data_IF_445696042008
#
_entry.id   IF_445696042008
#
_cell.length_a   1.000
_cell.length_b   1.000
_cell.length_c   1.000
_cell.angle_alpha   90.00
_cell.angle_beta   90.00
_cell.angle_gamma   90.00
#
_symmetry.space_group_name_H-M   'P 1'
#
loop_
_entity.id
_entity.type
_entity.pdbx_description
1 polymer ?
#
# COMPACT_ATOMS: atom_id res chain seq x y z
N UNK A 1 -17.05 7.09 14.72
CA UNK A 1 -17.29 5.65 13.64
C UNK A 1 -16.45 4.97 14.86
N UNK A 2 -17.34 3.90 14.77
CA UNK A 2 -16.55 2.80 15.35
C UNK A 2 -16.58 1.24 14.77
N UNK A 3 -15.47 0.26 14.80
CA UNK A 3 -15.49 -0.50 13.64
C UNK A 3 -15.12 -1.69 14.50
N UNK A 4 -15.60 -3.22 14.02
CA UNK A 4 -15.24 -4.21 14.59
C UNK A 4 -13.32 -4.08 14.18
N UNK A 5 -12.43 -4.63 15.38
CA UNK A 5 -11.26 -5.13 15.47
C UNK A 5 -10.77 -6.31 15.51
N UNK A 6 -10.01 -7.13 14.95
CA UNK A 6 -9.57 -8.80 14.88
C UNK A 6 -8.76 -8.67 16.44
N UNK A 7 -9.18 -9.47 17.27
CA UNK A 7 -8.38 -9.38 18.43
C UNK A 7 -7.77 -10.66 18.68
N UNK A 8 -8.12 -11.68 18.43
CA UNK A 8 -7.64 -13.15 18.48
C UNK A 8 -7.66 -14.07 17.40
N UNK A 9 -7.10 -15.42 17.53
CA UNK A 9 -7.32 -16.67 16.67
C UNK A 9 -6.71 -16.50 15.08
N UNK A 10 -5.99 -15.58 15.24
CA UNK A 10 -5.59 -15.85 13.82
C UNK A 10 -4.73 -17.69 13.61
N UNK A 11 -5.37 -17.72 12.59
CA UNK A 11 -4.63 -19.31 11.47
C UNK A 11 -4.24 -18.84 9.85
N UNK A 12 -3.47 -19.21 9.42
CA UNK A 12 -3.02 -19.71 8.19
C UNK A 12 -3.80 -20.65 7.66
N UNK A 13 -4.33 -19.94 6.40
CA UNK A 13 -5.70 -21.05 5.47
C UNK A 13 -4.80 -20.86 4.33
N UNK A 14 -4.93 -21.81 3.17
CA UNK A 14 -4.66 -21.79 1.93
C UNK A 14 -5.74 -22.08 0.88
N UNK A 15 -7.06 -21.91 1.45
CA UNK A 15 -8.20 -21.89 0.91
C UNK A 15 -8.35 -20.19 0.09
N UNK A 16 -9.00 -20.19 -1.06
CA UNK A 16 -9.23 -19.71 -1.82
C UNK A 16 -10.66 -19.34 -1.42
N UNK A 17 -10.19 -18.01 -1.26
CA UNK A 17 -11.56 -17.30 -0.21
C UNK A 17 -11.84 -15.97 -1.18
N UNK A 18 -13.22 -16.20 -1.83
CA UNK A 18 -13.67 -14.56 -2.77
C UNK A 18 -14.22 -13.75 -1.89
N UNK A 19 -13.28 -12.86 -1.55
CA UNK A 19 -12.64 -11.90 -0.90
C UNK A 19 -14.31 -10.82 -0.80
N UNK A 20 -14.90 -10.68 -2.10
CA UNK A 20 -16.01 -10.19 -2.38
C UNK A 20 -17.41 -10.25 -1.61
N UNK A 21 -17.32 -11.42 -1.52
CA UNK A 21 -18.78 -12.02 -0.71
C UNK A 21 -18.71 -11.75 0.54
N UNK A 22 -17.74 -11.29 1.49
CA UNK A 22 -17.34 -11.42 2.88
C UNK A 22 -18.08 -9.81 3.39
N UNK A 23 -19.49 -10.19 4.08
CA UNK A 23 -19.91 -8.98 4.77
C UNK A 23 -19.12 -8.08 5.48
N UNK A 24 -18.94 -6.42 5.81
CA UNK A 24 -17.81 -6.32 6.35
C UNK A 24 -18.19 -6.23 8.00
N UNK A 25 -19.23 -6.51 8.37
CA UNK A 25 -19.52 -6.85 9.71
C UNK A 25 -19.65 -8.39 10.06
N UNK A 26 -19.13 -9.17 9.04
CA UNK A 26 -18.33 -10.53 9.32
C UNK A 26 -17.71 -10.78 10.63
N UNK A 27 -18.05 -12.04 11.33
CA UNK A 27 -17.04 -12.22 12.90
C UNK A 27 -15.30 -12.55 12.54
N UNK A 28 -15.81 -13.04 11.29
CA UNK A 28 -14.42 -13.62 10.86
C UNK A 28 -13.66 -12.49 9.76
N UNK A 29 -12.73 -12.52 9.81
CA UNK A 29 -12.14 -11.18 8.45
C UNK A 29 -10.77 -12.04 8.01
N UNK A 30 -10.31 -11.57 6.87
CA UNK A 30 -9.11 -12.39 6.08
C UNK A 30 -8.04 -11.43 5.62
N UNK A 31 -7.05 -11.45 5.68
CA UNK A 31 -5.75 -10.93 5.66
C UNK A 31 -5.32 -11.80 4.23
N UNK A 32 -5.36 -11.06 3.24
CA UNK A 32 -4.61 -11.89 1.64
C UNK A 32 -3.49 -11.20 1.47
N UNK A 33 -2.54 -11.88 0.56
CA UNK A 33 -1.27 -11.67 0.48
C UNK A 33 -1.48 -11.58 -1.62
N UNK A 34 -1.71 -10.32 -2.14
CA UNK A 34 -1.93 -10.05 -3.29
C UNK A 34 -1.38 -9.60 -4.20
N UNK A 35 -1.36 -9.45 -5.85
CA UNK A 35 -0.26 -8.86 -6.83
C UNK A 35 -1.38 -7.91 -7.04
N UNK A 36 -1.01 -6.36 -7.23
CA UNK A 36 -1.83 -5.70 -7.68
C UNK A 36 -1.33 -5.07 -8.85
N UNK A 37 -1.90 -4.96 -9.69
CA UNK A 37 -1.21 -3.61 -10.92
C UNK A 37 -2.37 -2.42 -10.88
N UNK A 38 -1.32 -1.82 -11.60
CA UNK A 38 -1.51 -0.23 -11.37
C UNK A 38 -1.86 0.29 -12.97
N UNK A 39 -2.88 0.30 -13.72
CA UNK A 39 -3.56 0.63 -14.92
C UNK A 39 -2.76 2.18 -15.15
N UNK A 40 -1.91 1.95 -15.98
CA UNK A 40 -2.04 4.08 -16.43
C UNK A 40 -3.60 4.80 -16.64
N UNK A 41 -4.70 4.52 -16.97
CA UNK A 41 -5.80 4.96 -16.38
C UNK A 41 -6.32 5.73 -15.88
N UNK A 42 -5.74 5.06 -14.16
CA UNK A 42 -5.61 5.67 -12.87
C UNK A 42 -4.70 6.80 -12.36
N UNK A 43 -3.82 6.94 -13.11
CA UNK A 43 -2.87 7.70 -12.47
C UNK A 43 -3.47 8.71 -12.02
N UNK A 44 -4.05 9.74 -13.08
CA UNK A 44 -4.84 11.01 -13.40
C UNK A 44 -5.32 11.06 -11.85
N UNK A 45 -6.38 10.38 -11.78
CA UNK A 45 -7.61 10.44 -11.01
C UNK A 45 -6.95 10.09 -9.25
N UNK A 46 -5.76 9.13 -9.40
CA UNK A 46 -4.96 8.89 -8.36
C UNK A 46 -3.83 9.42 -7.82
N UNK A 47 -3.75 10.59 -8.42
CA UNK A 47 -2.45 11.53 -8.23
C UNK A 47 -2.14 12.09 -6.87
N UNK A 48 -3.59 12.17 -6.84
CA UNK A 48 -3.09 12.99 -5.16
C UNK A 48 -3.31 12.09 -3.91
N UNK A 49 -4.11 10.57 -4.51
CA UNK A 49 -4.25 10.08 -2.92
C UNK A 49 -3.86 8.45 -3.36
N UNK A 50 -2.53 7.89 -3.63
CA UNK A 50 -1.99 6.87 -4.31
C UNK A 50 -2.76 6.00 -3.07
N UNK A 51 -3.24 4.54 -3.80
CA UNK A 51 -3.76 3.66 -2.88
C UNK A 51 -2.59 2.89 -2.83
N UNK A 52 -2.90 1.57 -1.65
CA UNK A 52 -1.74 0.48 -1.23
C UNK A 52 0.12 1.50 -1.31
N UNK A 53 -0.22 2.31 0.01
CA UNK A 53 1.54 2.57 -0.06
C UNK A 53 2.50 1.56 0.67
N UNK A 54 3.46 1.09 0.07
CA UNK A 54 4.38 0.63 0.83
C UNK A 54 5.61 1.03 0.95
N UNK A 55 6.23 0.59 2.40
CA UNK A 55 7.16 0.24 2.76
C UNK A 55 9.04 0.24 2.01
N UNK A 56 9.18 1.31 1.44
CA UNK A 56 10.34 1.58 0.45
C UNK A 56 11.36 2.39 0.82
N UNK A 57 12.44 1.99 0.28
CA UNK A 57 13.82 2.81 0.70
C UNK A 57 14.03 3.76 -0.59
N UNK A 58 14.04 5.10 -0.48
CA UNK A 58 13.58 5.96 -1.47
C UNK A 58 15.32 6.09 -1.65
N UNK A 59 15.80 6.09 -3.19
CA UNK A 59 17.17 6.35 -3.58
C UNK A 59 17.27 7.29 -4.38
N UNK A 60 18.18 7.89 -4.61
CA UNK A 60 18.69 9.94 -4.17
C UNK A 60 18.43 10.08 -6.11
N UNK A 61 18.15 9.08 -6.70
CA UNK A 61 18.09 8.56 -7.97
C UNK A 61 16.98 9.19 -8.13
N UNK A 62 15.92 9.00 -7.31
CA UNK A 62 14.28 9.08 -7.45
C UNK A 62 14.05 9.99 -6.81
N UNK A 63 14.54 11.13 -6.28
CA UNK A 63 14.52 12.83 -5.70
C UNK A 63 14.52 13.38 -7.01
N UNK A 64 13.72 14.20 -6.54
CA UNK A 64 13.79 15.88 -7.62
C UNK A 64 15.28 16.53 -7.89
N UNK A 65 15.43 16.88 -8.85
CA UNK A 65 16.74 17.98 -8.98
C UNK A 65 16.69 18.89 -7.61
N UNK A 66 15.55 19.43 -7.47
CA UNK A 66 15.53 20.43 -6.68
C UNK A 66 16.16 19.83 -4.94
N UNK A 67 15.37 18.70 -4.51
CA UNK A 67 15.97 17.60 -3.17
C UNK A 67 17.02 17.53 -3.46
N UNK A 68 17.84 17.15 -4.33
CA UNK A 68 19.39 16.99 -4.63
C UNK A 68 20.17 18.03 -4.45
N UNK A 69 20.03 18.77 -4.74
CA UNK A 69 20.49 20.65 -4.62
C UNK A 69 20.59 20.75 -3.01
N UNK A 70 19.92 20.70 -2.02
CA UNK A 70 19.40 20.90 -0.90
C UNK A 70 20.46 20.27 -0.18
N UNK A 71 20.39 18.47 -0.48
CA UNK A 71 21.35 17.61 -0.12
C UNK A 71 22.27 17.45 -0.01
N UNK A 72 23.05 18.47 -1.09
CA UNK A 72 24.36 19.07 -1.11
C UNK A 72 24.78 20.04 -0.45
N UNK A 73 23.98 20.99 -0.10
CA UNK A 73 24.15 22.11 0.73
C UNK A 73 24.17 21.81 2.20
N UNK A 74 23.13 21.08 2.51
CA UNK A 74 23.24 20.58 4.24
C UNK A 74 23.63 19.51 4.16
N UNK A 75 24.40 18.82 3.05
CA UNK A 75 25.36 17.46 3.56
C UNK A 75 24.96 16.60 4.12
N UNK A 76 23.35 16.05 3.79
CA UNK A 76 22.09 15.49 4.48
C UNK A 76 22.55 14.07 3.63
N UNK A 77 22.81 14.00 2.23
CA UNK A 77 23.44 13.02 1.92
C UNK A 77 24.46 11.66 2.44
N UNK A 78 24.98 11.96 3.70
CA UNK A 78 25.74 11.05 4.22
C UNK A 78 24.54 10.44 5.52
N UNK A 79 23.62 10.55 5.35
CA UNK A 79 22.59 9.82 6.29
C UNK A 79 22.31 8.95 5.98
N UNK A 80 22.08 7.67 7.03
CA UNK A 80 21.98 6.18 6.27
C UNK A 80 20.20 6.23 5.91
N UNK A 81 20.37 5.32 4.76
CA UNK A 81 19.11 5.54 4.45
C UNK A 81 18.04 4.60 5.20
N UNK A 82 16.64 5.07 5.44
CA UNK A 82 15.34 4.34 5.86
C UNK A 82 14.58 4.03 5.48
N UNK A 83 13.91 3.23 5.19
CA UNK A 83 12.15 2.50 4.95
C UNK A 83 11.57 3.77 5.60
N UNK A 84 10.54 4.31 4.64
CA UNK A 84 9.47 5.05 4.46
C UNK A 84 8.41 4.08 4.35
N UNK A 85 6.85 4.65 4.36
CA UNK A 85 5.61 4.27 4.36
C UNK A 85 5.46 5.00 2.85
N UNK A 86 5.57 4.91 1.67
CA UNK A 86 5.48 6.22 0.63
C UNK A 86 4.93 5.29 -0.43
N UNK A 87 3.13 6.29 -0.30
CA UNK A 87 2.33 6.67 -1.23
C UNK A 87 2.87 6.34 -2.64
N UNK A 88 3.13 5.52 -3.68
CA UNK A 88 3.39 5.69 -5.10
C UNK A 88 2.24 4.69 -6.10
N UNK A 89 2.44 4.62 -7.11
CA UNK A 89 1.57 4.59 -8.48
C UNK A 89 2.41 3.23 -9.11
N UNK A 90 3.07 2.78 -8.45
CA UNK A 90 3.85 1.60 -9.37
C UNK A 90 3.12 0.13 -8.86
N UNK A 91 3.28 -0.94 -9.51
CA UNK A 91 3.15 -2.41 -10.05
C UNK A 91 3.18 -2.42 -8.23
N UNK A 92 2.33 -3.95 -6.92
CA UNK A 92 2.84 -4.05 -6.07
C UNK A 92 2.73 -5.82 -6.39
N UNK A 93 3.79 -6.11 -5.72
CA UNK A 93 4.39 -7.84 -5.51
C UNK A 93 3.92 -8.32 -3.97
N UNK A 94 3.53 -9.02 -3.83
CA UNK A 94 3.07 -9.70 -2.27
C UNK A 94 2.58 -8.86 -1.45
N UNK A 95 1.31 -8.36 -1.71
CA UNK A 95 1.22 -7.08 -1.08
C UNK A 95 -0.11 -7.71 0.20
N UNK A 96 0.43 -7.43 1.37
CA UNK A 96 -0.80 -7.88 2.79
C UNK A 96 -1.57 -6.89 2.60
N UNK A 97 -2.56 -7.28 3.05
CA UNK A 97 -4.16 -6.23 3.19
C UNK A 97 -4.79 -6.90 4.06
N UNK A 98 -5.50 -6.05 4.37
CA UNK A 98 -7.28 -6.47 5.17
C UNK A 98 -7.94 -6.82 3.66
N UNK A 99 -9.29 -7.58 3.79
CA UNK A 99 -9.53 -8.00 2.91
C UNK A 99 -10.90 -6.88 2.33
N UNK A 100 -10.97 -5.67 3.34
CA UNK A 100 -11.76 -4.18 3.69
C UNK A 100 -11.11 -3.44 2.49
N UNK A 101 -9.88 -3.82 2.43
CA UNK A 101 -9.20 -2.49 2.06
C UNK A 101 -9.04 -2.93 0.68
N UNK A 102 -9.02 -4.52 0.15
CA UNK A 102 -9.00 -4.60 -1.29
C UNK A 102 -10.21 -4.43 -1.47
N UNK A 103 -11.36 -4.60 -1.05
CA UNK A 103 -12.42 -4.74 -1.76
C UNK A 103 -12.89 -2.93 -1.99
N UNK A 104 -11.94 -2.13 -1.58
CA UNK A 104 -11.87 -0.29 -1.32
C UNK A 104 -11.53 -0.20 -2.66
N UNK A 105 -9.96 -0.89 -2.79
CA UNK A 105 -9.08 -0.84 -3.84
C UNK A 105 -9.71 -1.09 -4.87
N UNK A 106 -10.24 -2.14 -5.43
CA UNK A 106 -11.42 -2.78 -6.89
C UNK A 106 -12.36 -1.83 -6.81
N UNK A 107 -13.44 -1.10 -5.33
CA UNK A 107 -14.43 -0.36 -5.71
C UNK A 107 -13.84 1.57 -6.68
N UNK A 108 -12.65 1.77 -6.24
CA UNK A 108 -11.53 2.51 -6.93
C UNK A 108 -10.77 2.17 -8.10
N UNK A 109 -11.42 1.10 -8.48
CA UNK A 109 -10.68 0.67 -9.75
C UNK A 109 -9.56 -0.41 -9.95
N UNK A 110 -8.93 0.17 -8.79
CA UNK A 110 -7.34 -1.28 -8.96
C UNK A 110 -7.49 -2.50 -9.16
#
# INVERSE_FOLDING_TARGET
>A
MSQHLPTHDFSWTDEDVNFMDVPDNSDMGYIFEVDLEYPDELYDFHNCYQLAPEKIEVSVSECSPYTKIIAKEFSILKSKSVEKLVPNLKNKTKYVLHYRNLKLYVQLGL
#
